data_IF_129424189897
#
_entry.id   IF_129424189897
#
_cell.length_a   1.000
_cell.length_b   1.000
_cell.length_c   1.000
_cell.angle_alpha   90.00
_cell.angle_beta   90.00
_cell.angle_gamma   90.00
#
_symmetry.space_group_name_H-M   'P 1'
#
loop_
_entity.id
_entity.type
_entity.pdbx_description
1 polymer ?
#
# COMPACT_ATOMS: atom_id res chain seq x y z
N UNK A 1 6.70 -0.53 -20.47
CA UNK A 1 6.24 0.62 -20.17
C UNK A 1 5.80 0.47 -18.67
N UNK A 2 6.21 0.49 -17.72
CA UNK A 2 5.63 0.07 -16.37
C UNK A 2 4.85 0.14 -15.98
N UNK A 3 3.92 -1.11 -16.39
CA UNK A 3 2.42 -1.62 -15.64
C UNK A 3 1.73 -0.83 -14.71
N UNK A 4 0.76 -0.31 -14.72
CA UNK A 4 -0.09 0.38 -13.91
C UNK A 4 -1.04 -0.65 -13.31
N UNK A 5 -1.33 -1.03 -12.31
CA UNK A 5 -2.53 -1.75 -11.71
C UNK A 5 -3.67 -1.14 -11.65
N UNK A 6 -4.68 -2.04 -12.51
CA UNK A 6 -5.92 -1.54 -12.64
C UNK A 6 -6.60 -3.11 -12.28
N UNK A 7 -8.30 -2.36 -11.98
CA UNK A 7 -9.47 -3.03 -11.62
C UNK A 7 -9.29 -4.32 -12.27
N UNK A 8 -9.51 -5.41 -11.50
CA UNK A 8 -9.67 -7.03 -12.47
C UNK A 8 -8.15 -7.10 -12.51
N UNK A 9 -7.13 -6.53 -12.31
CA UNK A 9 -5.77 -7.50 -12.37
C UNK A 9 -5.86 -8.47 -11.24
N UNK A 10 -4.84 -9.35 -11.64
CA UNK A 10 -4.39 -10.64 -10.97
C UNK A 10 -2.96 -10.04 -10.36
N UNK A 11 -3.09 -10.24 -8.89
CA UNK A 11 -1.44 -10.11 -8.16
C UNK A 11 -1.63 -11.67 -7.31
N UNK A 12 -0.09 -11.38 -6.93
CA UNK A 12 0.25 -12.24 -6.44
C UNK A 12 1.09 -11.74 -4.94
N UNK A 13 0.49 -12.01 -4.30
CA UNK A 13 0.82 -11.23 -2.90
C UNK A 13 1.54 -12.59 -1.99
N UNK A 14 3.01 -12.33 -1.55
CA UNK A 14 3.56 -13.59 -0.34
C UNK A 14 2.96 -13.30 0.75
N UNK A 15 2.69 -14.60 1.18
CA UNK A 15 2.38 -14.54 2.94
C UNK A 15 3.05 -14.46 3.93
N UNK A 16 2.83 -14.14 5.13
CA UNK A 16 3.53 -13.43 5.98
C UNK A 16 3.91 -14.33 6.76
N UNK A 17 5.51 -13.72 6.64
CA UNK A 17 6.64 -15.03 7.01
C UNK A 17 7.03 -14.50 8.77
N UNK A 18 6.43 -13.70 9.22
CA UNK A 18 6.40 -13.47 10.95
C UNK A 18 7.91 -11.88 10.43
N UNK A 19 9.29 -12.58 10.19
CA UNK A 19 10.47 -11.78 10.85
C UNK A 19 11.09 -10.75 10.00
N UNK A 20 10.92 -10.95 8.79
CA UNK A 20 11.24 -10.18 7.87
C UNK A 20 10.33 -9.01 6.94
N UNK A 21 9.27 -8.64 7.28
CA UNK A 21 8.57 -8.23 6.94
C UNK A 21 8.38 -6.72 7.09
N UNK A 22 8.64 -5.87 6.18
CA UNK A 22 9.14 -4.49 6.22
C UNK A 22 7.30 -3.82 7.22
N UNK A 23 7.43 -3.23 8.16
CA UNK A 23 6.52 -2.23 8.82
C UNK A 23 6.31 -1.14 8.83
N UNK A 24 5.46 -0.35 8.72
CA UNK A 24 5.35 1.06 8.92
C UNK A 24 3.92 1.49 9.68
N UNK A 25 4.17 2.11 10.89
CA UNK A 25 3.06 3.15 11.64
C UNK A 25 2.80 4.04 10.77
N UNK A 26 1.06 4.38 10.16
CA UNK A 26 0.79 5.73 9.38
C UNK A 26 -0.10 6.08 10.77
N UNK A 27 0.11 7.27 10.79
CA UNK A 27 -0.85 7.99 11.88
C UNK A 27 -1.11 9.28 11.05
N UNK A 28 -2.61 9.46 11.30
CA UNK A 28 -3.53 10.78 10.78
C UNK A 28 -4.72 11.33 11.69
N UNK A 29 -4.96 12.45 11.31
CA UNK A 29 -6.55 12.68 11.93
C UNK A 29 -7.64 12.79 11.08
N UNK A 30 -8.52 11.92 11.96
CA UNK A 30 -10.12 11.95 11.20
C UNK A 30 -10.93 12.21 12.32
N UNK A 31 -11.81 13.52 12.17
CA UNK A 31 -13.03 13.49 13.15
C UNK A 31 -12.53 14.00 14.40
N UNK A 32 -11.68 14.73 14.26
CA UNK A 32 -10.78 15.35 15.24
C UNK A 32 -10.01 14.27 16.28
N UNK A 33 -9.87 13.05 16.40
CA UNK A 33 -9.27 12.24 16.31
C UNK A 33 -8.35 11.78 15.96
N UNK A 34 -6.79 11.79 16.68
CA UNK A 34 -6.05 10.60 15.90
C UNK A 34 -5.90 9.36 16.11
N UNK A 35 -6.06 9.02 14.59
CA UNK A 35 -5.85 7.43 14.60
C UNK A 35 -4.26 7.00 14.25
N UNK A 36 -4.21 5.89 14.62
CA UNK A 36 -2.55 5.18 13.84
C UNK A 36 -3.19 3.59 13.48
N UNK A 37 -2.22 3.07 12.58
CA UNK A 37 -2.36 1.42 12.32
C UNK A 37 -1.38 1.04 11.45
N UNK A 38 -0.68 -0.39 12.14
CA UNK A 38 0.27 -1.10 11.33
C UNK A 38 0.02 -1.53 9.88
N UNK A 39 0.98 -0.93 8.91
CA UNK A 39 1.10 -1.64 7.96
C UNK A 39 2.09 -2.48 7.64
N UNK A 40 1.98 -3.08 6.50
CA UNK A 40 2.93 -4.32 5.93
C UNK A 40 3.46 -3.73 4.92
N UNK A 41 4.84 -3.82 4.26
CA UNK A 41 4.82 -3.39 2.86
C UNK A 41 5.27 -4.40 2.37
N UNK A 42 4.87 -4.88 1.08
CA UNK A 42 5.31 -6.31 0.17
C UNK A 42 4.99 -5.94 -1.38
N UNK A 43 5.98 -6.89 -1.57
CA UNK A 43 6.41 -6.95 -2.80
C UNK A 43 5.56 -8.08 -3.35
N UNK A 44 4.13 -7.03 -4.12
CA UNK A 44 3.48 -7.77 -4.91
C UNK A 44 3.94 -8.47 -6.75
N UNK A 45 3.09 -9.32 -6.99
CA UNK A 45 3.28 -8.78 -8.63
C UNK A 45 2.48 -9.32 -9.44
N UNK A 46 2.48 -8.49 -10.44
CA UNK A 46 1.11 -8.30 -11.41
C UNK A 46 1.27 -9.23 -12.42
N UNK A 47 0.56 -10.81 -11.91
CA UNK A 47 0.47 -11.45 -12.89
C UNK A 47 -0.41 -11.01 -14.24
N UNK A 48 -1.47 -10.43 -14.40
CA UNK A 48 -2.17 -10.17 -15.70
C UNK A 48 -0.77 -9.19 -16.37
N UNK A 49 0.02 -8.49 -15.77
CA UNK A 49 0.50 -7.32 -16.69
C UNK A 49 2.34 -7.80 -17.16
N UNK A 50 2.34 -9.18 -17.15
CA UNK A 50 3.74 -9.59 -16.97
C UNK A 50 4.51 -10.08 -15.88
N UNK A 51 3.73 -9.90 -14.70
CA UNK A 51 4.50 -9.62 -13.64
C UNK A 51 5.13 -8.88 -12.90
N UNK A 52 4.83 -7.81 -13.20
CA UNK A 52 5.60 -6.32 -12.89
C UNK A 52 5.50 -6.24 -11.04
N UNK A 53 6.42 -5.99 -10.85
CA UNK A 53 6.46 -5.22 -9.40
C UNK A 53 5.12 -4.60 -8.97
N UNK A 54 4.48 -4.27 -7.67
CA UNK A 54 3.48 -4.18 -7.47
C UNK A 54 4.10 -3.23 -5.92
N UNK A 55 4.08 -2.09 -5.52
CA UNK A 55 4.18 -2.08 -4.02
C UNK A 55 2.73 -1.77 -3.55
N UNK A 56 2.38 -2.91 -2.55
CA UNK A 56 1.37 -3.41 -1.61
C UNK A 56 1.51 -2.77 0.29
N UNK A 57 0.85 -2.13 0.31
CA UNK A 57 0.49 -1.72 1.74
C UNK A 57 -0.92 -2.59 2.44
N UNK A 58 -0.59 -3.53 2.89
CA UNK A 58 -1.16 -4.12 3.94
C UNK A 58 -1.87 -3.85 5.15
N UNK A 59 -2.51 -3.54 5.77
CA UNK A 59 -3.03 -3.31 6.91
C UNK A 59 -2.99 -4.51 8.21
N UNK A 60 -2.19 -5.05 8.88
CA UNK A 60 -2.22 -6.05 10.21
C UNK A 60 -3.33 -6.95 10.25
N UNK A 61 -4.40 -6.71 10.32
CA UNK A 61 -5.71 -7.35 10.15
C UNK A 61 -5.78 -7.96 9.16
N UNK A 62 -5.33 -7.15 7.94
CA UNK A 62 -5.93 -8.13 6.44
C UNK A 62 -4.59 -9.12 6.36
N UNK A 63 -3.33 -8.98 6.58
CA UNK A 63 -2.11 -9.79 6.34
C UNK A 63 -1.76 -10.93 7.56
N UNK A 64 -1.94 -10.48 8.87
CA UNK A 64 -1.62 -11.28 9.98
C UNK A 64 -2.77 -11.98 10.52
N UNK A 65 -3.73 -11.46 10.46
CA UNK A 65 -4.77 -12.04 11.75
C UNK A 65 -5.74 -12.80 10.66
N UNK A 66 -5.57 -14.28 10.64
CA UNK A 66 -6.43 -15.36 9.89
C UNK A 66 -8.05 -15.21 10.52
N UNK A 67 -8.00 -14.82 12.08
CA UNK A 67 -9.44 -15.04 12.40
C UNK A 67 -10.03 -14.24 11.92
N UNK A 68 -9.50 -12.98 11.30
CA UNK A 68 -10.26 -11.91 10.94
C UNK A 68 -10.95 -12.35 9.17
N UNK A 69 -12.38 -11.54 9.52
CA UNK A 69 -13.21 -11.62 8.16
C UNK A 69 -12.59 -11.02 7.57
N UNK A 70 -11.69 -10.11 6.93
CA UNK A 70 -10.97 -9.31 6.03
C UNK A 70 -9.42 -9.79 6.08
N UNK A 71 -9.26 -10.86 6.22
CA UNK A 71 -8.20 -11.40 6.18
C UNK A 71 -8.20 -11.89 4.61
N UNK A 72 -6.90 -11.40 3.89
CA UNK A 72 -6.56 -11.58 2.25
C UNK A 72 -6.65 -13.16 2.05
N UNK A 73 -6.41 -13.77 2.69
CA UNK A 73 -7.05 -15.20 2.24
C UNK A 73 -8.21 -15.66 2.34
N UNK A 74 -9.44 -14.61 3.21
CA UNK A 74 -10.57 -14.82 2.93
C UNK A 74 -11.62 -13.90 1.60
N UNK A 75 -10.98 -13.22 1.25
CA UNK A 75 -10.93 -12.30 -0.03
C UNK A 75 -11.82 -12.66 -1.25
N UNK A 76 -12.75 -12.84 -1.70
CA UNK A 76 -13.47 -12.86 -2.25
C UNK A 76 -12.59 -13.70 -3.83
N UNK A 77 -12.60 -14.99 -4.56
CA UNK A 77 -11.64 -15.42 -5.76
C UNK A 77 -9.98 -15.12 -5.06
N UNK A 78 -9.69 -15.24 -3.87
CA UNK A 78 -8.61 -14.99 -3.11
C UNK A 78 -7.97 -17.27 -3.42
N UNK A 79 -6.81 -17.26 -4.12
CA UNK A 79 -6.10 -18.58 -3.86
C UNK A 79 -5.25 -18.61 -3.26
N UNK A 80 -4.70 -19.30 -2.08
CA UNK A 80 -3.36 -20.02 -1.80
C UNK A 80 -2.30 -21.29 -2.64
N UNK A 81 -1.63 -20.26 -2.97
CA UNK A 81 -1.06 -21.06 -4.13
C UNK A 81 0.88 -21.17 -3.16
N UNK A 82 1.55 -22.07 -3.28
CA UNK A 82 3.20 -22.12 -2.25
C UNK A 82 3.12 -21.05 -1.13
N UNK A 83 2.14 -20.89 -0.53
CA UNK A 83 2.63 -19.23 0.63
C UNK A 83 2.47 -18.13 0.03
N UNK A 84 1.56 -18.15 -1.06
CA UNK A 84 1.12 -16.78 -1.73
C UNK A 84 -0.42 -16.71 -1.58
N UNK A 85 -0.47 -15.45 -1.93
CA UNK A 85 -2.11 -15.13 -2.11
C UNK A 85 -2.14 -14.73 -2.97
N UNK A 86 -3.14 -15.47 -4.55
CA UNK A 86 -3.20 -15.21 -5.76
C UNK A 86 -4.83 -14.41 -5.37
N UNK A 87 -4.69 -12.74 -5.61
CA UNK A 87 -6.18 -11.87 -5.05
C UNK A 87 -6.09 -11.01 -6.74
N UNK A 88 -7.49 -10.50 -7.31
CA UNK A 88 -7.96 -9.76 -8.34
C UNK A 88 -8.22 -8.82 -7.34
N UNK A 89 -7.54 -7.29 -8.23
CA UNK A 89 -7.52 -6.31 -7.60
C UNK A 89 -9.13 -5.85 -7.70
N UNK A 90 -9.77 -5.49 -6.86
CA UNK A 90 -11.49 -4.92 -6.78
C UNK A 90 -11.38 -3.42 -6.40
N UNK A 91 -12.63 -3.67 -6.08
CA UNK A 91 -13.14 -2.23 -4.90
C UNK A 91 -12.87 -2.75 -3.78
N UNK A 92 -11.95 -3.66 -2.88
CA UNK A 92 -11.52 -3.95 -1.36
C UNK A 92 -10.39 -3.10 -1.52
N UNK A 93 -9.08 -3.02 -2.58
CA UNK A 93 -8.28 -2.88 -2.40
C UNK A 93 -8.99 -0.86 -3.06
N UNK A 94 -7.38 0.19 -2.46
CA UNK A 94 -7.39 1.38 -2.68
C UNK A 94 -5.99 0.89 -3.35
N UNK A 95 -6.06 2.74 -3.84
CA UNK A 95 -4.14 3.03 -4.47
C UNK A 95 -4.07 4.54 -4.08
N UNK A 96 -2.41 4.90 -3.84
CA UNK A 96 -2.19 6.23 -4.15
C UNK A 96 -1.61 5.97 -5.71
N UNK A 97 -1.58 7.18 -6.19
CA UNK A 97 -0.02 7.77 -7.38
C UNK A 97 0.26 9.07 -7.24
N UNK A 98 1.64 8.58 -7.55
CA UNK A 98 2.13 10.09 -8.25
C UNK A 98 2.13 11.62 -8.40
N UNK A 99 0.96 11.06 -9.47
CA UNK A 99 0.11 12.45 -10.15
C UNK A 99 -1.01 12.22 -10.55
N UNK A 100 -1.63 12.67 -11.20
CA UNK A 100 -2.95 12.78 -12.26
C UNK A 100 -3.13 11.88 -13.03
N UNK A 101 -2.04 11.65 -13.82
CA UNK A 101 -1.90 10.82 -14.56
C UNK A 101 -1.71 8.99 -14.30
N UNK A 102 -1.78 8.86 -13.26
CA UNK A 102 -1.74 7.55 -12.55
C UNK A 102 -0.49 6.91 -12.70
N UNK A 103 0.93 7.75 -12.70
CA UNK A 103 2.29 7.23 -12.76
C UNK A 103 2.49 6.74 -11.64
N UNK A 104 3.41 5.69 -11.07
CA UNK A 104 3.86 5.12 -9.95
C UNK A 104 2.27 4.48 -8.81
N UNK A 105 1.78 3.85 -9.65
CA UNK A 105 0.52 3.55 -8.58
C UNK A 105 0.88 2.28 -7.82
N UNK A 106 0.33 2.77 -6.80
CA UNK A 106 0.58 1.48 -5.35
C UNK A 106 -0.94 1.00 -5.06
N UNK A 107 -0.77 -0.36 -4.35
CA UNK A 107 -1.64 -0.59 -3.73
C UNK A 107 -2.18 -0.99 -2.28
N UNK A 108 -3.07 -0.29 -1.72
CA UNK A 108 -3.39 -0.51 -0.30
C UNK A 108 -4.66 -1.64 -0.01
N UNK A 109 -4.65 -2.27 1.16
CA UNK A 109 -5.51 -3.11 1.57
C UNK A 109 -5.44 -2.27 3.04
N UNK A 110 -6.40 -2.68 3.32
CA UNK A 110 -7.05 -1.70 4.60
C UNK A 110 -8.57 -1.41 4.71
N UNK A 111 -9.22 -1.11 5.77
CA UNK A 111 -10.46 -0.40 6.50
C UNK A 111 -10.70 1.08 5.53
N UNK A 112 -12.08 1.23 4.81
CA UNK A 112 -12.05 1.72 3.80
C UNK A 112 -12.43 2.98 4.58
N UNK A 113 -12.65 2.68 6.15
CA UNK A 113 -13.63 3.88 6.85
C UNK A 113 -12.61 4.78 7.72
N UNK A 114 -11.11 4.06 7.23
CA UNK A 114 -10.11 5.37 7.00
C UNK A 114 -9.65 6.13 6.41
N UNK A 115 -10.30 7.61 6.58
CA UNK A 115 -9.77 8.47 4.89
C UNK A 115 -8.33 9.27 5.33
N UNK A 116 -7.60 8.00 5.38
CA UNK A 116 -5.95 8.33 4.67
C UNK A 116 -5.50 9.00 4.16
N UNK A 117 -4.57 10.14 4.01
CA UNK A 117 -3.90 10.72 2.72
C UNK A 117 -2.90 9.64 2.25
N UNK A 118 -3.29 9.18 1.00
CA UNK A 118 -1.74 8.90 0.23
C UNK A 118 -0.48 9.16 0.88
N UNK A 119 0.03 10.44 0.63
CA UNK A 119 1.14 10.57 1.13
C UNK A 119 1.84 10.31 2.31
N UNK A 120 1.02 9.75 3.48
CA UNK A 120 1.33 9.64 4.71
C UNK A 120 2.01 8.84 4.56
N UNK A 121 1.69 7.33 3.88
CA UNK A 121 2.41 6.10 3.73
C UNK A 121 3.85 6.42 3.48
N UNK A 122 4.21 7.19 1.88
CA UNK A 122 5.39 7.29 1.28
C UNK A 122 6.52 8.04 2.43
N UNK A 123 5.59 9.13 2.99
CA UNK A 123 6.42 9.93 4.17
C UNK A 123 7.32 8.73 5.23
N UNK A 124 6.14 7.91 5.74
CA UNK A 124 6.38 6.88 7.02
C UNK A 124 7.16 6.02 6.68
N UNK A 125 7.03 5.65 5.37
CA UNK A 125 8.06 4.62 4.57
C UNK A 125 9.35 5.02 4.21
N UNK A 126 9.59 6.69 4.04
CA UNK A 126 10.86 6.88 3.81
C UNK A 126 11.25 7.32 5.30
N UNK A 127 10.45 7.77 5.94
CA UNK A 127 11.12 8.42 7.71
C UNK A 127 11.27 6.76 8.58
N UNK A 128 10.67 5.87 8.19
CA UNK A 128 10.62 4.63 8.94
C UNK A 128 11.84 4.08 8.76
N UNK A 129 11.83 2.59 9.13
CA UNK A 129 13.31 1.81 9.75
C UNK A 129 13.36 0.78 8.54
N UNK A 130 12.38 1.30 7.18
CA UNK A 130 12.80 0.50 5.88
C UNK A 130 13.00 1.00 5.05
N UNK A 131 14.49 0.92 4.99
CA UNK A 131 15.57 1.52 4.18
C UNK A 131 15.51 1.06 2.42
N UNK A 132 15.44 -0.15 2.64
CA UNK A 132 15.15 -0.71 0.91
C UNK A 132 13.78 -0.23 0.45
N UNK A 133 12.85 -0.12 1.01
CA UNK A 133 11.74 0.28 0.32
C UNK A 133 11.64 1.70 0.35
N UNK A 134 11.95 2.47 1.29
CA UNK A 134 12.58 4.10 0.76
C UNK A 134 13.58 4.00 -0.29
N UNK A 135 14.46 2.97 -0.58
CA UNK A 135 15.04 3.64 -1.96
C UNK A 135 14.12 2.86 -3.43
N UNK A 136 13.22 2.25 -2.95
CA UNK A 136 12.35 1.54 -3.87
C UNK A 136 11.58 2.98 -4.23
N UNK A 137 10.96 3.35 -3.73
CA UNK A 137 10.54 4.62 -3.12
C UNK A 137 10.70 5.66 -3.72
N UNK A 138 12.33 6.48 -3.74
CA UNK A 138 12.88 7.18 -4.00
C UNK A 138 13.20 7.02 -5.54
N UNK A 139 13.55 5.65 -5.96
CA UNK A 139 13.56 5.36 -7.28
C UNK A 139 12.66 5.64 -8.17
N UNK A 140 11.08 5.10 -7.79
CA UNK A 140 9.78 5.42 -8.68
C UNK A 140 9.53 7.05 -8.63
N UNK A 141 9.05 7.33 -7.04
CA UNK A 141 8.44 8.28 -7.36
C UNK A 141 9.43 9.79 -7.13
N UNK A 142 10.69 9.27 -7.09
CA UNK A 142 12.18 11.07 -6.88
C UNK A 142 11.78 11.11 -5.93
N UNK A 143 13.50 10.78 -5.21
CA UNK A 143 13.57 12.07 -4.02
C UNK A 143 13.64 12.83 -3.66
N UNK A 144 13.27 14.18 -4.57
CA UNK A 144 12.66 15.01 -4.75
C UNK A 144 11.19 15.44 -4.42
N UNK A 145 10.73 14.26 -5.12
CA UNK A 145 8.91 14.64 -4.67
C UNK A 145 8.85 14.39 -3.26
N UNK A 146 9.11 13.06 -2.89
CA UNK A 146 9.21 12.53 -1.58
C UNK A 146 9.37 13.53 -0.14
N UNK A 147 10.76 14.11 -0.93
CA UNK A 147 11.39 15.12 0.32
C UNK A 147 10.15 16.38 0.11
N UNK A 148 9.88 16.38 -0.47
CA UNK A 148 8.84 17.89 -0.62
C UNK A 148 7.58 17.49 0.21
N UNK A 149 7.06 16.52 -0.20
CA UNK A 149 6.20 15.81 0.75
C UNK A 149 6.45 16.24 2.22
N UNK A 150 7.72 15.32 2.61
CA UNK A 150 8.10 15.21 4.19
C UNK A 150 8.06 16.91 4.70
N UNK A 151 8.52 17.90 3.76
CA UNK A 151 8.99 19.17 4.48
C UNK A 151 7.67 19.56 4.33
N UNK A 152 6.30 19.28 3.31
CA UNK A 152 4.93 20.05 3.18
C UNK A 152 4.32 19.48 4.68
N UNK A 153 4.11 18.49 5.00
CA UNK A 153 3.44 18.05 6.44
C UNK A 153 4.12 19.12 7.32
N UNK A 154 4.65 19.86 7.83
CA UNK A 154 4.91 21.06 8.63
C UNK A 154 4.05 22.38 8.57
N UNK A 155 3.58 22.64 7.37
CA UNK A 155 2.99 23.53 6.79
C UNK A 155 1.62 23.09 6.06
N UNK A 156 0.40 22.95 6.47
CA UNK A 156 -1.04 22.68 5.95
C UNK A 156 -0.88 21.80 4.55
N UNK A 157 -0.59 20.74 4.53
CA UNK A 157 -0.64 19.91 2.96
C UNK A 157 -2.21 20.03 3.05
N UNK A 158 -2.69 20.00 1.79
CA UNK A 158 -3.81 19.36 1.15
C UNK A 158 -3.66 18.29 0.20
N UNK A 159 -3.35 16.98 1.00
CA UNK A 159 -2.85 15.71 0.15
C UNK A 159 -4.51 14.98 -0.31
N UNK A 160 -3.96 14.43 -1.73
CA UNK A 160 -4.70 13.51 -2.35
C UNK A 160 -5.35 12.14 -0.57
N UNK A 161 -6.35 11.85 -0.86
CA UNK A 161 -6.88 10.49 -0.04
C UNK A 161 -6.75 9.50 -1.00
N UNK A 162 -6.54 8.22 -0.04
CA UNK A 162 -6.49 6.70 -1.07
C UNK A 162 -7.73 6.84 -2.22
N UNK A 163 -7.17 6.53 -3.72
CA UNK A 163 -8.43 6.31 -4.55
C UNK A 163 -8.83 4.72 -4.54
N UNK A 164 -10.22 4.31 -4.72
CA UNK A 164 -10.79 3.08 -5.19
C UNK A 164 -10.56 2.88 -6.45
N UNK A 165 -9.87 1.28 -6.63
CA UNK A 165 -10.22 0.87 -7.85
C UNK A 165 -11.89 0.71 -8.48
#
# INVERSE_FOLDING_TARGET
MPSVPQTGDIIVVPAYAGDDSATVEVQWQQTFRSKSATYYIVKAKNQSQGNADILLYIQDRFYKDESSGDFIGKLLGCKKEDGRYIVTLNDRFQYGQKNKNGDERWVCLHDKDNKIFQHRFLVTTVQGKAADWAKTLANGFGAGEIAANVHKLGGSFVGDYLHTF
#
